data_IF_557947898784
#
_entry.id   IF_557947898784
#
_cell.length_a   1.000
_cell.length_b   1.000
_cell.length_c   1.000
_cell.angle_alpha   90.00
_cell.angle_beta   90.00
_cell.angle_gamma   90.00
#
_symmetry.space_group_name_H-M   'P 1'
#
loop_
_entity.id
_entity.type
_entity.pdbx_description
1 polymer ?
#
# COMPACT_ATOMS: atom_id res chain seq x y z
N UNK A 13 -9.37 -8.39 23.29
CA UNK A 13 -8.58 -9.64 23.39
C UNK A 13 -7.94 -10.00 22.07
N UNK A 14 -7.17 -11.07 22.05
CA UNK A 14 -6.49 -11.49 20.84
C UNK A 14 -6.64 -12.98 20.63
N UNK A 15 -6.98 -13.37 19.41
CA UNK A 15 -7.20 -14.77 19.08
C UNK A 15 -6.24 -15.21 17.99
N UNK A 16 -5.62 -16.35 18.18
CA UNK A 16 -4.66 -16.87 17.23
C UNK A 16 -5.11 -18.23 16.71
N UNK A 17 -5.12 -18.38 15.39
CA UNK A 17 -5.44 -19.66 14.79
C UNK A 17 -4.23 -20.57 14.70
N UNK A 18 -3.50 -20.48 13.59
CA UNK A 18 -2.32 -21.30 13.41
C UNK A 18 -1.19 -20.52 12.73
N UNK A 19 -0.04 -20.48 13.36
CA UNK A 19 1.14 -19.83 12.80
C UNK A 19 2.26 -20.85 12.65
N UNK A 20 2.83 -20.91 11.45
CA UNK A 20 3.90 -21.85 11.15
C UNK A 20 5.20 -21.11 10.83
N UNK A 21 6.26 -21.47 11.53
CA UNK A 21 7.56 -20.88 11.27
C UNK A 21 8.59 -21.98 10.96
N UNK A 22 9.16 -21.94 9.77
CA UNK A 22 10.12 -22.95 9.36
C UNK A 22 11.47 -22.34 9.07
N UNK A 23 12.51 -22.98 9.59
CA UNK A 23 13.91 -22.61 9.31
C UNK A 23 14.22 -21.17 9.72
N UNK A 24 14.34 -20.96 11.03
CA UNK A 24 14.84 -19.70 11.56
C UNK A 24 13.96 -18.52 11.15
N UNK A 25 12.65 -18.73 11.15
CA UNK A 25 11.71 -17.67 10.85
C UNK A 25 11.20 -17.04 12.14
N UNK A 26 10.97 -15.74 12.11
CA UNK A 26 10.53 -15.02 13.29
C UNK A 26 9.19 -14.37 13.02
N UNK A 27 8.19 -14.74 13.82
CA UNK A 27 6.86 -14.22 13.67
C UNK A 27 6.32 -13.73 15.00
N UNK A 28 5.74 -12.55 14.99
CA UNK A 28 5.20 -11.95 16.22
C UNK A 28 3.73 -11.67 16.05
N UNK A 29 2.92 -12.16 16.98
CA UNK A 29 1.49 -11.93 16.96
C UNK A 29 1.07 -11.15 18.20
N UNK A 30 0.37 -10.05 17.99
CA UNK A 30 -0.16 -9.30 19.11
C UNK A 30 0.25 -7.85 19.06
N UNK A 31 0.09 -7.16 20.17
CA UNK A 31 0.44 -5.75 20.23
C UNK A 31 1.50 -5.51 21.30
N UNK A 32 2.56 -4.81 20.92
CA UNK A 32 3.57 -4.41 21.88
C UNK A 32 3.43 -2.91 22.15
N UNK A 33 2.96 -2.58 23.35
CA UNK A 33 2.69 -1.20 23.67
C UNK A 33 3.07 -0.83 25.09
N UNK A 34 3.32 0.46 25.30
CA UNK A 34 3.54 0.99 26.63
C UNK A 34 2.23 0.97 27.42
N UNK A 35 1.13 1.09 26.70
CA UNK A 35 -0.21 1.04 27.28
C UNK A 35 -0.93 -0.22 26.81
N UNK A 36 -1.96 -0.63 27.55
CA UNK A 36 -2.72 -1.82 27.21
C UNK A 36 -3.87 -1.48 26.28
N UNK A 37 -3.80 -1.93 25.01
CA UNK A 37 -4.82 -1.67 24.00
C UNK A 37 -6.17 -2.29 24.36
N UNK A 38 -7.24 -1.62 23.94
CA UNK A 38 -8.57 -2.14 24.17
C UNK A 38 -9.23 -2.54 22.87
N UNK A 39 -8.55 -3.39 22.11
CA UNK A 39 -9.03 -3.81 20.81
C UNK A 39 -8.97 -5.32 20.68
N UNK A 40 -9.73 -5.86 19.74
CA UNK A 40 -9.75 -7.30 19.51
C UNK A 40 -9.01 -7.64 18.23
N UNK A 41 -8.28 -8.75 18.26
CA UNK A 41 -7.49 -9.19 17.13
C UNK A 41 -7.89 -10.60 16.73
N UNK A 42 -8.05 -10.82 15.44
CA UNK A 42 -8.37 -12.16 14.94
C UNK A 42 -7.31 -12.58 13.93
N UNK A 43 -6.77 -13.77 14.12
CA UNK A 43 -5.72 -14.28 13.25
C UNK A 43 -6.08 -15.67 12.72
N UNK A 44 -5.97 -15.83 11.40
CA UNK A 44 -6.24 -17.12 10.79
C UNK A 44 -5.00 -17.98 10.71
N UNK A 45 -4.22 -17.83 9.64
CA UNK A 45 -3.03 -18.63 9.45
C UNK A 45 -1.85 -17.84 8.88
N UNK A 46 -0.65 -18.19 9.33
CA UNK A 46 0.59 -17.62 8.81
C UNK A 46 1.57 -18.74 8.53
N UNK A 47 2.19 -18.71 7.37
CA UNK A 47 3.25 -19.65 7.07
C UNK A 47 4.52 -18.92 6.68
N UNK A 48 5.58 -19.12 7.45
CA UNK A 48 6.86 -18.50 7.19
C UNK A 48 7.92 -19.56 6.93
N UNK A 49 8.65 -19.44 5.83
CA UNK A 49 9.65 -20.43 5.48
C UNK A 49 10.97 -19.76 5.11
N UNK A 50 12.06 -20.51 5.30
CA UNK A 50 13.39 -20.06 4.85
C UNK A 50 13.79 -18.74 5.50
N UNK A 51 13.65 -18.67 6.81
CA UNK A 51 14.06 -17.51 7.60
C UNK A 51 13.34 -16.25 7.14
N UNK A 52 12.03 -16.25 7.27
CA UNK A 52 11.22 -15.08 6.95
C UNK A 52 10.70 -14.46 8.24
N UNK A 53 10.42 -13.16 8.21
CA UNK A 53 9.98 -12.47 9.41
C UNK A 53 8.63 -11.82 9.18
N UNK A 54 7.72 -12.00 10.14
CA UNK A 54 6.36 -11.51 10.00
C UNK A 54 5.89 -10.80 11.27
N UNK A 55 5.08 -9.77 11.09
CA UNK A 55 4.47 -9.06 12.21
C UNK A 55 2.95 -9.04 12.06
N UNK A 56 2.26 -9.46 13.11
CA UNK A 56 0.80 -9.39 13.14
C UNK A 56 0.35 -8.63 14.38
N UNK A 57 -0.43 -7.59 14.18
CA UNK A 57 -0.94 -6.82 15.31
C UNK A 57 -0.62 -5.34 15.19
N UNK A 58 -0.17 -4.75 16.30
CA UNK A 58 0.20 -3.34 16.31
C UNK A 58 1.47 -3.13 17.11
N UNK A 59 2.22 -2.10 16.76
CA UNK A 59 3.41 -1.75 17.50
C UNK A 59 3.36 -0.30 17.94
N UNK A 60 3.70 -0.05 19.19
CA UNK A 60 3.75 1.30 19.73
C UNK A 60 5.10 1.93 19.45
N UNK A 61 5.09 3.24 19.22
CA UNK A 61 6.31 3.97 18.88
C UNK A 61 7.30 3.99 20.03
N UNK A 62 6.79 4.15 21.25
CA UNK A 62 7.65 4.14 22.41
C UNK A 62 8.29 2.79 22.63
N UNK A 63 7.51 1.75 22.42
CA UNK A 63 7.99 0.39 22.53
C UNK A 63 8.98 0.07 21.40
N UNK A 64 8.68 0.56 20.20
CA UNK A 64 9.50 0.31 19.03
C UNK A 64 10.92 0.85 19.22
N UNK A 65 11.03 2.01 19.84
CA UNK A 65 12.34 2.61 20.11
C UNK A 65 12.33 3.34 21.45
N UNK B 13 -10.47 -2.98 15.57
CA UNK B 13 -9.67 -4.23 15.66
C UNK B 13 -9.05 -4.59 14.33
N UNK B 14 -8.29 -5.67 14.29
CA UNK B 14 -7.62 -6.09 13.07
C UNK B 14 -7.79 -7.59 12.85
N UNK B 15 -8.15 -7.96 11.64
CA UNK B 15 -8.39 -9.35 11.30
C UNK B 15 -7.44 -9.79 10.20
N UNK B 16 -6.83 -10.95 10.38
CA UNK B 16 -5.89 -11.47 9.41
C UNK B 16 -6.36 -12.83 8.90
N UNK B 17 -6.39 -12.97 7.59
CA UNK B 17 -6.72 -14.25 6.99
C UNK B 17 -5.52 -15.16 6.88
N UNK B 18 -4.80 -15.08 5.76
CA UNK B 18 -3.62 -15.91 5.57
C UNK B 18 -2.51 -15.13 4.87
N UNK B 19 -1.34 -15.12 5.50
CA UNK B 19 -0.16 -14.49 4.92
C UNK B 19 0.95 -15.51 4.74
N UNK B 20 1.51 -15.56 3.55
CA UNK B 20 2.57 -16.51 3.23
C UNK B 20 3.86 -15.78 2.91
N UNK B 21 4.93 -16.14 3.59
CA UNK B 21 6.23 -15.57 3.31
C UNK B 21 7.24 -16.68 3.00
N UNK B 22 7.80 -16.65 1.80
CA UNK B 22 8.75 -17.67 1.37
C UNK B 22 10.12 -17.07 1.07
N UNK B 23 11.16 -17.72 1.58
CA UNK B 23 12.54 -17.35 1.28
C UNK B 23 12.88 -15.93 1.71
N UNK B 24 13.01 -15.72 3.01
CA UNK B 24 13.52 -14.46 3.54
C UNK B 24 12.64 -13.27 3.14
N UNK B 25 11.34 -13.47 3.16
CA UNK B 25 10.40 -12.41 2.87
C UNK B 25 9.91 -11.77 4.17
N UNK B 26 9.70 -10.47 4.14
CA UNK B 26 9.28 -9.75 5.33
C UNK B 26 7.93 -9.09 5.09
N UNK B 27 6.95 -9.46 5.89
CA UNK B 27 5.62 -8.92 5.76
C UNK B 27 5.11 -8.42 7.09
N UNK B 28 4.53 -7.24 7.10
CA UNK B 28 4.01 -6.64 8.32
C UNK B 28 2.53 -6.34 8.17
N UNK B 29 1.73 -6.83 9.11
CA UNK B 29 0.30 -6.58 9.11
C UNK B 29 -0.11 -5.82 10.35
N UNK B 30 -0.78 -4.70 10.15
CA UNK B 30 -1.30 -3.94 11.27
C UNK B 30 -0.87 -2.51 11.22
N UNK B 31 -1.00 -1.83 12.35
CA UNK B 31 -0.64 -0.42 12.41
C UNK B 31 0.44 -0.19 13.46
N UNK B 32 1.49 0.50 13.08
CA UNK B 32 2.51 0.89 14.03
C UNK B 32 2.39 2.40 14.32
N UNK B 33 1.95 2.72 15.51
CA UNK B 33 1.67 4.10 15.85
C UNK B 33 2.08 4.46 17.26
N UNK B 34 2.34 5.75 17.47
CA UNK B 34 2.58 6.28 18.80
C UNK B 34 1.28 6.27 19.60
N UNK B 35 0.16 6.39 18.89
CA UNK B 35 -1.16 6.35 19.49
C UNK B 35 -1.90 5.11 19.02
N UNK B 36 -2.92 4.70 19.76
CA UNK B 36 -3.69 3.51 19.44
C UNK B 36 -4.85 3.87 18.52
N UNK B 37 -4.80 3.42 17.25
CA UNK B 37 -5.83 3.71 16.25
C UNK B 37 -7.18 3.10 16.61
N UNK B 38 -8.25 3.78 16.22
CA UNK B 38 -9.59 3.27 16.46
C UNK B 38 -10.27 2.88 15.15
N UNK B 39 -9.60 2.03 14.39
CA UNK B 39 -10.09 1.62 13.08
C UNK B 39 -10.05 0.10 12.96
N UNK B 40 -10.82 -0.42 12.02
CA UNK B 40 -10.85 -1.86 11.78
C UNK B 40 -10.14 -2.22 10.49
N UNK B 41 -9.42 -3.32 10.52
CA UNK B 41 -8.65 -3.76 9.38
C UNK B 41 -9.06 -5.18 8.98
N UNK B 42 -9.25 -5.40 7.69
CA UNK B 42 -9.58 -6.71 7.18
C UNK B 42 -8.53 -7.15 6.16
N UNK B 43 -7.99 -8.34 6.35
CA UNK B 43 -6.96 -8.86 5.45
C UNK B 43 -7.35 -10.24 4.93
N UNK B 44 -7.25 -10.40 3.62
CA UNK B 44 -7.53 -11.67 2.99
C UNK B 44 -6.30 -12.55 2.90
N UNK B 45 -5.53 -12.39 1.82
CA UNK B 45 -4.34 -13.22 1.62
C UNK B 45 -3.17 -12.43 1.05
N UNK B 46 -1.97 -12.80 1.48
CA UNK B 46 -0.73 -12.25 0.95
C UNK B 46 0.24 -13.37 0.65
N UNK B 47 0.85 -13.33 -0.51
CA UNK B 47 1.90 -14.29 -0.83
C UNK B 47 3.17 -13.56 -1.24
N UNK B 48 4.23 -13.79 -0.48
CA UNK B 48 5.51 -13.16 -0.75
C UNK B 48 6.57 -14.24 -1.03
N UNK B 49 7.27 -14.12 -2.14
CA UNK B 49 8.27 -15.12 -2.50
C UNK B 49 9.60 -14.46 -2.87
N UNK B 50 10.68 -15.21 -2.69
CA UNK B 50 12.00 -14.79 -3.16
C UNK B 50 12.42 -13.46 -2.51
N UNK B 51 12.30 -13.40 -1.20
CA UNK B 51 12.73 -12.26 -0.42
C UNK B 51 12.02 -10.97 -0.86
N UNK B 52 10.70 -10.97 -0.71
CA UNK B 52 9.90 -9.79 -1.01
C UNK B 52 9.40 -9.16 0.28
N UNK B 53 9.13 -7.87 0.26
CA UNK B 53 8.71 -7.18 1.47
C UNK B 53 7.36 -6.51 1.26
N UNK B 54 6.46 -6.70 2.22
CA UNK B 54 5.11 -6.18 2.10
C UNK B 54 4.66 -5.48 3.38
N UNK B 55 3.85 -4.45 3.21
CA UNK B 55 3.26 -3.73 4.33
C UNK B 55 1.74 -3.69 4.20
N UNK B 56 1.06 -4.11 5.26
CA UNK B 56 -0.39 -4.03 5.30
C UNK B 56 -0.82 -3.27 6.55
N UNK B 57 -1.61 -2.21 6.36
CA UNK B 57 -2.09 -1.45 7.49
C UNK B 57 -1.75 0.02 7.39
N UNK B 58 -1.29 0.61 8.48
CA UNK B 58 -0.91 2.02 8.50
C UNK B 58 0.38 2.21 9.29
N UNK B 59 1.13 3.24 8.93
CA UNK B 59 2.34 3.56 9.66
C UNK B 59 2.30 5.02 10.10
N UNK B 60 2.65 5.26 11.35
CA UNK B 60 2.72 6.61 11.90
C UNK B 60 4.08 7.23 11.61
N UNK B 61 4.08 8.53 11.39
CA UNK B 61 5.30 9.26 11.03
C UNK B 61 6.31 9.26 12.17
N UNK B 62 5.81 9.42 13.40
CA UNK B 62 6.68 9.40 14.55
C UNK B 62 7.32 8.04 14.75
N UNK B 63 6.52 7.01 14.55
CA UNK B 63 6.99 5.64 14.65
C UNK B 63 7.96 5.31 13.52
N UNK B 64 7.65 5.81 12.32
CA UNK B 64 8.45 5.56 11.13
C UNK B 64 9.88 6.09 11.32
N UNK B 65 10.01 7.25 11.93
CA UNK B 65 11.31 7.83 12.21
C UNK B 65 11.31 8.57 13.54
N UNK C 13 -11.55 2.51 7.91
CA UNK C 13 -10.76 1.25 7.99
C UNK C 13 -10.16 0.89 6.65
N UNK C 14 -9.40 -0.19 6.61
CA UNK C 14 -8.76 -0.61 5.37
C UNK C 14 -8.94 -2.11 5.16
N UNK C 15 -9.32 -2.48 3.94
CA UNK C 15 -9.57 -3.87 3.60
C UNK C 15 -8.65 -4.31 2.49
N UNK C 16 -8.04 -5.48 2.66
CA UNK C 16 -7.11 -6.01 1.68
C UNK C 16 -7.60 -7.36 1.18
N UNK C 17 -7.65 -7.50 -0.15
CA UNK C 17 -8.01 -8.77 -0.74
C UNK C 17 -6.81 -9.69 -0.87
N UNK C 18 -6.10 -9.61 -1.99
CA UNK C 18 -4.93 -10.46 -2.20
C UNK C 18 -3.82 -9.69 -2.91
N UNK C 19 -2.65 -9.68 -2.30
CA UNK C 19 -1.48 -9.05 -2.89
C UNK C 19 -0.37 -10.09 -3.08
N UNK C 20 0.18 -10.14 -4.29
CA UNK C 20 1.22 -11.10 -4.61
C UNK C 20 2.51 -10.38 -4.96
N UNK C 21 3.60 -10.75 -4.29
CA UNK C 21 4.90 -10.20 -4.58
C UNK C 21 5.89 -11.31 -4.90
N UNK C 22 6.43 -11.28 -6.11
CA UNK C 22 7.38 -12.31 -6.54
C UNK C 22 8.74 -11.71 -6.87
N UNK C 23 9.78 -12.37 -6.37
CA UNK C 23 11.16 -12.03 -6.68
C UNK C 23 11.52 -10.60 -6.27
N UNK C 24 11.67 -10.40 -4.96
CA UNK C 24 12.20 -9.15 -4.43
C UNK C 24 11.33 -7.95 -4.82
N UNK C 25 10.02 -8.14 -4.78
CA UNK C 25 9.09 -7.07 -5.06
C UNK C 25 8.62 -6.43 -3.76
N UNK C 26 8.41 -5.12 -3.78
CA UNK C 26 8.01 -4.40 -2.59
C UNK C 26 6.68 -3.73 -2.81
N UNK C 27 5.71 -4.09 -1.99
CA UNK C 27 4.37 -3.54 -2.11
C UNK C 27 3.87 -3.05 -0.77
N UNK C 28 3.30 -1.85 -0.75
CA UNK C 28 2.81 -1.25 0.48
C UNK C 28 1.33 -0.94 0.35
N UNK C 29 0.55 -1.43 1.30
CA UNK C 29 -0.88 -1.16 1.31
C UNK C 29 -1.27 -0.40 2.56
N UNK C 30 -1.94 0.72 2.37
CA UNK C 30 -2.44 1.47 3.50
C UNK C 30 -2.00 2.92 3.45
N UNK C 31 -2.10 3.60 4.58
CA UNK C 31 -1.74 5.00 4.64
C UNK C 31 -0.65 5.22 5.68
N UNK C 32 0.40 5.90 5.28
CA UNK C 32 1.44 6.28 6.23
C UNK C 32 1.34 7.79 6.51
N UNK C 33 0.91 8.11 7.72
CA UNK C 33 0.66 9.50 8.06
C UNK C 33 1.09 9.85 9.46
N UNK C 34 1.36 11.13 9.67
CA UNK C 34 1.62 11.65 11.01
C UNK C 34 0.31 11.64 11.82
N UNK C 35 -0.80 11.79 11.13
CA UNK C 35 -2.11 11.76 11.75
C UNK C 35 -2.87 10.52 11.28
N UNK C 36 -3.88 10.12 12.04
CA UNK C 36 -4.68 8.94 11.72
C UNK C 36 -5.84 9.32 10.81
N UNK C 37 -5.81 8.87 9.54
CA UNK C 37 -6.86 9.15 8.56
C UNK C 37 -8.20 8.56 8.92
N UNK C 38 -9.28 9.25 8.56
CA UNK C 38 -10.61 8.75 8.80
C UNK C 38 -11.31 8.37 7.52
N UNK C 39 -10.64 7.52 6.73
CA UNK C 39 -11.16 7.10 5.43
C UNK C 39 -11.13 5.59 5.31
N UNK C 40 -11.92 5.07 4.38
CA UNK C 40 -11.97 3.64 4.14
C UNK C 40 -11.28 3.29 2.83
N UNK C 41 -10.57 2.18 2.85
CA UNK C 41 -9.81 1.72 1.70
C UNK C 41 -10.25 0.32 1.30
N UNK C 42 -10.44 0.10 0.01
CA UNK C 42 -10.78 -1.21 -0.49
C UNK C 42 -9.76 -1.65 -1.53
N UNK C 43 -9.23 -2.85 -1.36
CA UNK C 43 -8.22 -3.38 -2.26
C UNK C 43 -8.62 -4.75 -2.78
N UNK C 44 -8.54 -4.90 -4.10
CA UNK C 44 -8.84 -6.18 -4.71
C UNK C 44 -7.61 -7.06 -4.83
N UNK C 45 -6.86 -6.91 -5.91
CA UNK C 45 -5.69 -7.75 -6.13
C UNK C 45 -4.51 -6.97 -6.72
N UNK C 46 -3.31 -7.35 -6.30
CA UNK C 46 -2.07 -6.80 -6.85
C UNK C 46 -1.11 -7.93 -7.16
N UNK C 47 -0.51 -7.90 -8.34
CA UNK C 47 0.53 -8.87 -8.66
C UNK C 47 1.80 -8.15 -9.08
N UNK C 48 2.87 -8.38 -8.34
CA UNK C 48 4.16 -7.77 -8.63
C UNK C 48 5.19 -8.85 -8.91
N UNK C 49 5.88 -8.75 -10.03
CA UNK C 49 6.86 -9.75 -10.41
C UNK C 49 8.19 -9.10 -10.79
N UNK C 50 9.27 -9.86 -10.64
CA UNK C 50 10.59 -9.44 -11.11
C UNK C 50 11.03 -8.13 -10.47
N UNK C 51 10.92 -8.07 -9.15
CA UNK C 51 11.37 -6.92 -8.38
C UNK C 51 10.66 -5.64 -8.81
N UNK C 52 9.35 -5.63 -8.65
CA UNK C 52 8.57 -4.43 -8.94
C UNK C 52 8.08 -3.80 -7.64
N UNK C 53 7.82 -2.50 -7.65
CA UNK C 53 7.42 -1.81 -6.44
C UNK C 53 6.08 -1.14 -6.63
N UNK C 54 5.19 -1.31 -5.65
CA UNK C 54 3.84 -0.80 -5.75
C UNK C 54 3.41 -0.09 -4.47
N UNK C 55 2.61 0.95 -4.63
CA UNK C 55 2.04 1.67 -3.49
C UNK C 55 0.52 1.72 -3.60
N UNK C 56 -0.16 1.31 -2.55
CA UNK C 56 -1.60 1.40 -2.48
C UNK C 56 -2.01 2.16 -1.22
N UNK C 57 -2.79 3.22 -1.40
CA UNK C 57 -3.25 3.98 -0.26
C UNK C 57 -2.91 5.46 -0.37
N UNK C 58 -2.42 6.03 0.72
CA UNK C 58 -2.04 7.44 0.74
C UNK C 58 -0.73 7.62 1.51
N UNK C 59 0.02 8.64 1.15
CA UNK C 59 1.24 8.97 1.87
C UNK C 59 1.22 10.42 2.31
N UNK C 60 1.59 10.65 3.56
CA UNK C 60 1.68 12.00 4.11
C UNK C 60 3.04 12.60 3.79
N UNK C 61 3.05 13.91 3.57
CA UNK C 61 4.27 14.63 3.21
C UNK C 61 5.28 14.62 4.33
N UNK C 62 4.80 14.78 5.57
CA UNK C 62 5.68 14.76 6.71
C UNK C 62 6.31 13.39 6.90
N UNK C 63 5.51 12.36 6.71
CA UNK C 63 5.97 10.99 6.79
C UNK C 63 6.93 10.66 5.65
N UNK C 64 6.60 11.16 4.46
CA UNK C 64 7.38 10.91 3.26
C UNK C 64 8.82 11.42 3.43
N UNK C 65 8.96 12.58 4.05
CA UNK C 65 10.28 13.14 4.31
C UNK C 65 10.30 13.88 5.64
N UNK D 13 -12.63 8.05 0.29
CA UNK D 13 -11.85 6.78 0.34
C UNK D 13 -11.28 6.41 -1.00
N UNK D 14 -10.54 5.32 -1.06
CA UNK D 14 -9.91 4.88 -2.30
C UNK D 14 -10.12 3.39 -2.51
N UNK D 15 -10.52 3.03 -3.73
CA UNK D 15 -10.80 1.65 -4.07
C UNK D 15 -9.88 1.20 -5.19
N UNK D 16 -9.29 0.03 -5.02
CA UNK D 16 -8.38 -0.51 -6.02
C UNK D 16 -8.90 -1.85 -6.53
N UNK D 17 -8.97 -2.00 -7.85
CA UNK D 17 -9.35 -3.26 -8.45
C UNK D 17 -8.16 -4.19 -8.59
N UNK D 18 -7.48 -4.12 -9.72
CA UNK D 18 -6.32 -4.97 -9.96
C UNK D 18 -5.20 -4.22 -10.68
N UNK D 19 -4.02 -4.22 -10.09
CA UNK D 19 -2.85 -3.60 -10.69
C UNK D 19 -1.77 -4.66 -10.91
N UNK D 20 -1.23 -4.71 -12.11
CA UNK D 20 -0.21 -5.68 -12.46
C UNK D 20 1.09 -4.97 -12.83
N UNK D 21 2.18 -5.36 -12.17
CA UNK D 21 3.48 -4.81 -12.49
C UNK D 21 4.45 -5.94 -12.83
N UNK D 22 4.99 -5.91 -14.05
CA UNK D 22 5.90 -6.94 -14.50
C UNK D 22 7.26 -6.36 -14.84
N UNK D 23 8.30 -7.03 -14.36
CA UNK D 23 9.70 -6.70 -14.70
C UNK D 23 10.06 -5.28 -14.28
N UNK D 24 10.24 -5.08 -12.98
CA UNK D 24 10.80 -3.84 -12.46
C UNK D 24 9.93 -2.63 -12.83
N UNK D 25 8.63 -2.81 -12.77
CA UNK D 25 7.70 -1.72 -13.04
C UNK D 25 7.26 -1.09 -11.71
N UNK D 26 7.06 0.22 -11.74
CA UNK D 26 6.69 0.95 -10.53
C UNK D 26 5.35 1.63 -10.74
N UNK D 27 4.38 1.28 -9.91
CA UNK D 27 3.06 1.84 -10.01
C UNK D 27 2.59 2.34 -8.64
N UNK D 28 2.04 3.55 -8.62
CA UNK D 28 1.57 4.14 -7.38
C UNK D 28 0.09 4.47 -7.49
N UNK D 29 -0.69 3.99 -6.53
CA UNK D 29 -2.11 4.27 -6.49
C UNK D 29 -2.47 5.03 -5.24
N UNK D 30 -3.13 6.16 -5.40
CA UNK D 30 -3.61 6.92 -4.27
C UNK D 30 -3.15 8.36 -4.32
N UNK D 31 -3.23 9.03 -3.19
CA UNK D 31 -2.85 10.43 -3.14
C UNK D 31 -1.74 10.64 -2.12
N UNK D 32 -0.68 11.31 -2.52
CA UNK D 32 0.37 11.68 -1.59
C UNK D 32 0.28 13.17 -1.31
N UNK D 33 -0.11 13.52 -0.10
CA UNK D 33 -0.34 14.90 0.25
C UNK D 33 0.10 15.24 1.65
N UNK D 34 0.39 16.52 1.86
CA UNK D 34 0.68 17.04 3.19
C UNK D 34 -0.61 17.05 4.03
N UNK D 35 -1.73 17.20 3.35
CA UNK D 35 -3.04 17.18 3.99
C UNK D 35 -3.82 15.95 3.53
N UNK D 36 -4.83 15.57 4.30
CA UNK D 36 -5.63 14.39 3.99
C UNK D 36 -6.81 14.78 3.10
N UNK D 37 -6.80 14.33 1.83
CA UNK D 37 -7.86 14.64 0.87
C UNK D 37 -9.21 14.05 1.25
N UNK D 38 -10.27 14.75 0.90
CA UNK D 38 -11.61 14.27 1.17
C UNK D 38 -12.33 13.89 -0.10
N UNK D 39 -11.69 13.05 -0.89
CA UNK D 39 -12.23 12.64 -2.18
C UNK D 39 -12.22 11.12 -2.32
N UNK D 40 -13.03 10.61 -3.24
CA UNK D 40 -13.10 9.19 -3.48
C UNK D 40 -12.43 8.82 -4.79
N UNK D 41 -11.72 7.71 -4.79
CA UNK D 41 -11.00 7.25 -5.95
C UNK D 41 -11.46 5.85 -6.34
N UNK D 42 -11.67 5.64 -7.63
CA UNK D 42 -12.05 4.33 -8.13
C UNK D 42 -11.04 3.87 -9.18
N UNK D 43 -10.52 2.67 -9.03
CA UNK D 43 -9.53 2.15 -9.94
C UNK D 43 -9.95 0.77 -10.46
N UNK D 44 -9.89 0.61 -11.78
CA UNK D 44 -10.21 -0.65 -12.40
C UNK D 44 -9.00 -1.56 -12.53
N UNK D 45 -8.26 -1.42 -13.63
CA UNK D 45 -7.10 -2.26 -13.87
C UNK D 45 -5.92 -1.49 -14.47
N UNK D 46 -4.73 -1.88 -14.08
CA UNK D 46 -3.48 -1.34 -14.64
C UNK D 46 -2.55 -2.48 -14.97
N UNK D 47 -1.97 -2.45 -16.15
CA UNK D 47 -0.95 -3.43 -16.49
C UNK D 47 0.33 -2.72 -16.94
N UNK D 48 1.41 -2.97 -16.22
CA UNK D 48 2.69 -2.37 -16.52
C UNK D 48 3.71 -3.46 -16.82
N UNK D 49 4.39 -3.35 -17.96
CA UNK D 49 5.36 -4.37 -18.36
C UNK D 49 6.68 -3.73 -18.75
N UNK D 50 7.76 -4.51 -18.62
CA UNK D 50 9.08 -4.10 -19.11
C UNK D 50 9.54 -2.79 -18.48
N UNK D 51 9.45 -2.74 -17.16
CA UNK D 51 9.92 -1.60 -16.38
C UNK D 51 9.22 -0.30 -16.80
N UNK D 52 7.91 -0.27 -16.62
CA UNK D 52 7.13 0.92 -16.90
C UNK D 52 6.68 1.55 -15.58
N UNK D 53 6.43 2.85 -15.60
CA UNK D 53 6.06 3.55 -14.37
C UNK D 53 4.71 4.24 -14.54
N UNK D 54 3.84 4.06 -13.55
CA UNK D 54 2.49 4.60 -13.63
C UNK D 54 2.09 5.30 -12.35
N UNK D 55 1.30 6.36 -12.48
CA UNK D 55 0.76 7.08 -11.33
C UNK D 55 -0.76 7.14 -11.42
N UNK D 56 -1.43 6.74 -10.36
CA UNK D 56 -2.87 6.85 -10.27
C UNK D 56 -3.25 7.61 -9.01
N UNK D 57 -4.02 8.68 -9.17
CA UNK D 57 -4.46 9.45 -8.02
C UNK D 57 -4.10 10.91 -8.13
N UNK D 58 -3.59 11.49 -7.04
CA UNK D 58 -3.19 12.89 -7.02
C UNK D 58 -1.87 13.05 -6.27
N UNK D 59 -1.11 14.07 -6.65
CA UNK D 59 0.13 14.37 -5.96
C UNK D 59 0.13 15.83 -5.50
N UNK D 60 0.52 16.04 -4.26
CA UNK D 60 0.63 17.39 -3.71
C UNK D 60 1.99 17.99 -4.04
N UNK D 61 2.01 19.30 -4.26
CA UNK D 61 3.23 20.00 -4.65
C UNK D 61 4.26 19.98 -3.54
N UNK D 62 3.81 20.14 -2.30
CA UNK D 62 4.72 20.10 -1.17
C UNK D 62 5.33 18.73 -1.00
N UNK D 63 4.51 17.72 -1.17
CA UNK D 63 4.96 16.33 -1.09
C UNK D 63 5.90 16.00 -2.26
N UNK D 64 5.55 16.51 -3.44
CA UNK D 64 6.32 16.25 -4.66
C UNK D 64 7.76 16.74 -4.51
N UNK D 65 7.93 17.90 -3.88
CA UNK D 65 9.26 18.45 -3.65
C UNK D 65 9.30 19.19 -2.33
N UNK E 13 -13.86 13.51 -7.25
CA UNK E 13 -13.10 12.25 -7.22
C UNK E 13 -12.55 11.88 -8.57
N UNK E 14 -11.80 10.78 -8.64
CA UNK E 14 -11.21 10.36 -9.91
C UNK E 14 -11.42 8.87 -10.12
N UNK E 15 -11.84 8.52 -11.32
CA UNK E 15 -12.13 7.14 -11.66
C UNK E 15 -11.23 6.68 -12.81
N UNK E 16 -10.65 5.51 -12.65
CA UNK E 16 -9.76 4.97 -13.66
C UNK E 16 -10.28 3.63 -14.17
N UNK E 17 -10.38 3.49 -15.49
CA UNK E 17 -10.77 2.23 -16.08
C UNK E 17 -9.58 1.29 -16.25
N UNK E 18 -8.92 1.36 -17.39
CA UNK E 18 -7.77 0.51 -17.65
C UNK E 18 -6.66 1.26 -18.38
N UNK E 19 -5.47 1.25 -17.81
CA UNK E 19 -4.31 1.86 -18.44
C UNK E 19 -3.24 0.81 -18.67
N UNK E 20 -2.72 0.76 -19.89
CA UNK E 20 -1.70 -0.21 -20.26
C UNK E 20 -0.41 0.50 -20.64
N UNK E 21 0.69 0.10 -20.00
CA UNK E 21 1.99 0.65 -20.33
C UNK E 21 2.94 -0.48 -20.70
N UNK E 22 3.46 -0.45 -21.92
CA UNK E 22 4.36 -1.48 -22.40
C UNK E 22 5.73 -0.91 -22.76
N UNK E 23 6.77 -1.58 -22.30
CA UNK E 23 8.16 -1.25 -22.65
C UNK E 23 8.54 0.16 -22.24
N UNK E 24 8.73 0.36 -20.94
CA UNK E 24 9.30 1.59 -20.42
C UNK E 24 8.44 2.81 -20.78
N UNK E 25 7.13 2.63 -20.70
CA UNK E 25 6.20 3.72 -20.94
C UNK E 25 5.79 4.35 -19.62
N UNK E 26 5.59 5.67 -19.63
CA UNK E 26 5.25 6.39 -18.41
C UNK E 26 3.90 7.08 -18.59
N UNK E 27 2.95 6.72 -17.75
CA UNK E 27 1.62 7.30 -17.82
C UNK E 27 1.18 7.79 -16.45
N UNK E 28 0.63 8.99 -16.42
CA UNK E 28 0.19 9.59 -15.17
C UNK E 28 -1.29 9.93 -15.25
N UNK E 29 -2.06 9.45 -14.28
CA UNK E 29 -3.48 9.72 -14.22
C UNK E 29 -3.82 10.48 -12.95
N UNK E 30 -4.48 11.62 -13.11
CA UNK E 30 -4.92 12.37 -11.96
C UNK E 30 -4.48 13.81 -12.02
N UNK E 31 -4.52 14.48 -10.89
CA UNK E 31 -4.14 15.88 -10.84
C UNK E 31 -3.02 16.07 -9.83
N UNK E 32 -1.97 16.75 -10.25
CA UNK E 32 -0.89 17.12 -9.34
C UNK E 32 -0.97 18.62 -9.05
N UNK E 33 -1.35 18.94 -7.83
CA UNK E 33 -1.57 20.32 -7.47
C UNK E 33 -1.10 20.67 -6.08
N UNK E 34 -0.80 21.94 -5.88
CA UNK E 34 -0.49 22.45 -4.55
C UNK E 34 -1.76 22.47 -3.69
N UNK E 35 -2.90 22.62 -4.36
CA UNK E 35 -4.19 22.61 -3.69
C UNK E 35 -4.98 21.38 -4.13
N UNK E 36 -5.98 21.00 -3.34
CA UNK E 36 -6.80 19.83 -3.64
C UNK E 36 -7.99 20.22 -4.51
N UNK E 37 -7.99 19.77 -5.78
CA UNK E 37 -9.06 20.09 -6.74
C UNK E 37 -10.42 19.50 -6.32
N UNK E 38 -11.48 20.21 -6.65
CA UNK E 38 -12.82 19.73 -6.36
C UNK E 38 -13.56 19.36 -7.64
N UNK E 39 -12.94 18.52 -8.44
CA UNK E 39 -13.50 18.12 -9.72
C UNK E 39 -13.49 16.60 -9.87
N UNK E 40 -14.32 16.09 -10.77
CA UNK E 40 -14.40 14.67 -11.01
C UNK E 40 -13.76 14.31 -12.33
N UNK E 41 -13.05 13.18 -12.34
CA UNK E 41 -12.35 12.73 -13.52
C UNK E 41 -12.82 11.33 -13.90
N UNK E 42 -13.05 11.12 -15.18
CA UNK E 42 -13.43 9.82 -15.69
C UNK E 42 -12.45 9.37 -16.76
N UNK E 43 -11.93 8.16 -16.61
CA UNK E 43 -10.96 7.63 -17.55
C UNK E 43 -11.39 6.27 -18.07
N UNK E 44 -11.34 6.11 -19.39
CA UNK E 44 -11.69 4.85 -20.01
C UNK E 44 -10.49 3.94 -20.17
N UNK E 45 -9.76 4.09 -21.27
CA UNK E 45 -8.61 3.24 -21.52
C UNK E 45 -7.44 4.01 -22.16
N UNK E 46 -6.23 3.62 -21.78
CA UNK E 46 -5.01 4.15 -22.36
C UNK E 46 -4.06 3.01 -22.71
N UNK E 47 -3.52 3.03 -23.90
CA UNK E 47 -2.51 2.06 -24.27
C UNK E 47 -1.24 2.76 -24.71
N UNK E 48 -0.14 2.51 -24.02
CA UNK E 48 1.14 3.09 -24.35
C UNK E 48 2.15 2.00 -24.67
N UNK E 49 2.82 2.11 -25.81
CA UNK E 49 3.76 1.10 -26.23
C UNK E 49 5.08 1.74 -26.65
N UNK E 50 6.16 0.96 -26.54
CA UNK E 50 7.47 1.37 -27.05
C UNK E 50 7.95 2.67 -26.42
N UNK E 51 7.88 2.72 -25.10
CA UNK E 51 8.37 3.86 -24.32
C UNK E 51 7.66 5.15 -24.72
N UNK E 52 6.36 5.18 -24.53
CA UNK E 52 5.59 6.38 -24.79
C UNK E 52 5.16 7.01 -23.46
N UNK E 53 4.92 8.31 -23.45
CA UNK E 53 4.57 9.00 -22.22
C UNK E 53 3.21 9.69 -22.38
N UNK E 54 2.36 9.53 -21.37
CA UNK E 54 1.01 10.07 -21.43
C UNK E 54 0.63 10.77 -20.14
N UNK E 55 -0.16 11.84 -20.26
CA UNK E 55 -0.67 12.55 -19.11
C UNK E 55 -2.19 12.62 -19.16
N UNK E 56 -2.85 12.20 -18.09
CA UNK E 56 -4.28 12.31 -17.97
C UNK E 56 -4.64 13.08 -16.70
N UNK E 57 -5.41 14.14 -16.84
CA UNK E 57 -5.82 14.92 -15.69
C UNK E 57 -5.45 16.39 -15.81
N UNK E 58 -4.94 16.95 -14.73
CA UNK E 58 -4.52 18.35 -14.71
C UNK E 58 -3.21 18.51 -13.98
N UNK E 59 -2.44 19.52 -14.37
CA UNK E 59 -1.19 19.82 -13.68
C UNK E 59 -1.18 21.27 -13.23
N UNK E 60 -0.77 21.48 -12.00
CA UNK E 60 -0.65 22.82 -11.45
C UNK E 60 0.71 23.43 -11.80
N UNK E 61 0.73 24.73 -12.02
CA UNK E 61 1.94 25.44 -12.42
C UNK E 61 3.00 25.41 -11.33
N UNK E 62 2.56 25.57 -10.09
CA UNK E 62 3.48 25.53 -8.96
C UNK E 62 4.09 24.15 -8.80
N UNK E 63 3.27 23.13 -8.98
CA UNK E 63 3.71 21.75 -8.91
C UNK E 63 4.63 21.41 -10.08
N UNK E 64 4.27 21.93 -11.26
CA UNK E 64 5.01 21.67 -12.48
C UNK E 64 6.46 22.17 -12.35
N UNK E 65 6.64 23.33 -11.73
CA UNK E 65 7.98 23.88 -11.52
C UNK E 65 8.05 24.60 -10.18
#
# INVERSE_FOLDING_TARGET
MKTLSATRACRTGQKFGEMKTDDHSIAMQGIVGVAQPGVDQSFGSLTTTKSSRAFQGQMDAGSFSNLFSKLEHHHHHH
MKTLSATRACRTGQKFGEMKTDDHSIAMQGIVGVAQPGVDQSFGSLTTTKSSRAFQGQMDAGSFSNLFSKLEHHHHHH
MKTLSATRACRTGQKFGEMKTDDHSIAMQGIVGVAQPGVDQSFGSLTTTKSSRAFQGQMDAGSFSNLFSKLEHHHHHH
MKTLSATRACRTGQKFGEMKTDDHSIAMQGIVGVAQPGVDQSFGSLTTTKSSRAFQGQMDAGSFSNLFSKLEHHHHHH
MKTLSATRACRTGQKFGEMKTDDHSIAMQGIVGVAQPGVDQSFGSLTTTKSSRAFQGQMDAGSFSNLFSKLEHHHHHH
#
